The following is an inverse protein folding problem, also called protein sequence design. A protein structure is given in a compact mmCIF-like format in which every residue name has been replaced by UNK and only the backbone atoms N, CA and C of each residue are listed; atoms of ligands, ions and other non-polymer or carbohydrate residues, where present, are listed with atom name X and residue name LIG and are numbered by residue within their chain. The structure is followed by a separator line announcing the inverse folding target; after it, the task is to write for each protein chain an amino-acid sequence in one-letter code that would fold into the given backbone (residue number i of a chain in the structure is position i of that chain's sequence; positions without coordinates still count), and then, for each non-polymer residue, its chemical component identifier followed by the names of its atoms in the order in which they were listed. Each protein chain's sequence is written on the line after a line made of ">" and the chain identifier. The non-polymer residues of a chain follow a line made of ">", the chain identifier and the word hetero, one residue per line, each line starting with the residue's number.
data_IF_965226728791
#
_entry.id   IF_965226728791
#
_cell.length_a   1.000
_cell.length_b   1.000
_cell.length_c   1.000
_cell.angle_alpha   90.00
_cell.angle_beta   90.00
_cell.angle_gamma   90.00
#
_symmetry.space_group_name_H-M   'P 1'
#
loop_
_entity.id
_entity.type
_entity.pdbx_description
1 polymer ?
#
# COMPACT_ATOMS: atom_id res chain seq x y z
N UNK A 1 35.55 -17.48 -18.54
CA UNK A 1 34.51 -17.60 -17.47
C UNK A 1 34.82 -17.13 -16.19
N UNK A 2 36.37 -17.06 -16.17
CA UNK A 2 36.98 -16.15 -14.65
C UNK A 2 36.88 -14.60 -15.26
N UNK A 3 36.81 -14.39 -16.04
CA UNK A 3 37.11 -13.13 -16.51
C UNK A 3 35.91 -11.88 -16.97
N UNK A 4 34.39 -12.89 -16.82
CA UNK A 4 33.23 -12.26 -17.29
C UNK A 4 32.94 -12.58 -15.26
N UNK A 5 33.11 -13.25 -14.85
CA UNK A 5 32.91 -13.31 -13.30
C UNK A 5 33.88 -12.23 -12.73
N UNK A 6 34.92 -12.09 -12.73
CA UNK A 6 35.87 -11.11 -12.51
C UNK A 6 35.31 -9.02 -12.89
N UNK A 7 34.73 -9.47 -14.09
CA UNK A 7 33.86 -7.89 -14.40
C UNK A 7 32.81 -7.77 -13.66
N UNK A 8 31.76 -8.97 -13.91
CA UNK A 8 30.76 -8.93 -12.90
C UNK A 8 30.57 -8.51 -11.93
N UNK A 9 31.47 -8.95 -10.67
CA UNK A 9 32.20 -8.61 -9.33
C UNK A 9 32.65 -7.44 -9.28
N UNK A 10 33.41 -7.07 -10.47
CA UNK A 10 33.93 -5.11 -10.40
C UNK A 10 32.57 -4.29 -10.80
N UNK A 11 31.56 -4.75 -11.79
CA UNK A 11 30.53 -4.24 -11.82
C UNK A 11 29.64 -3.71 -10.64
N UNK A 12 29.85 -5.16 -10.10
CA UNK A 12 28.42 -5.10 -8.57
C UNK A 12 28.89 -4.79 -7.33
N UNK A 13 30.08 -4.19 -7.44
CA UNK A 13 30.98 -3.63 -5.98
C UNK A 13 31.00 -2.68 -6.45
N UNK A 14 30.75 -1.71 -6.48
CA UNK A 14 31.23 -0.31 -7.48
C UNK A 14 30.87 0.45 -5.84
N UNK A 15 31.69 1.34 -4.74
CA UNK A 15 31.33 2.41 -4.07
C UNK A 15 31.56 3.34 -4.90
N UNK A 16 30.61 4.37 -4.67
CA UNK A 16 30.47 5.84 -5.31
C UNK A 16 31.76 6.71 -4.79
N UNK A 17 32.69 5.77 -3.63
CA UNK A 17 33.44 6.96 -3.28
C UNK A 17 35.08 6.06 -3.18
N UNK A 18 35.24 5.06 -3.72
CA UNK A 18 36.31 4.18 -3.70
C UNK A 18 36.67 3.27 -2.90
N UNK A 19 36.22 3.54 -1.72
CA UNK A 19 36.35 2.62 -0.58
C UNK A 19 36.03 0.90 -0.86
N UNK A 20 37.05 0.11 -0.12
CA UNK A 20 36.97 -1.19 -0.81
C UNK A 20 35.10 -1.42 0.14
N UNK A 21 34.26 -2.06 -1.16
CA UNK A 21 32.80 -2.44 -1.06
C UNK A 21 33.09 -3.34 0.23
N UNK A 22 32.22 -3.30 1.44
CA UNK A 22 31.63 -4.59 2.26
C UNK A 22 30.16 -4.98 1.60
N UNK A 23 29.79 -4.78 0.95
CA UNK A 23 28.65 -5.33 0.35
C UNK A 23 28.80 -5.50 -1.01
N UNK A 24 27.78 -6.32 -1.58
CA UNK A 24 27.80 -6.75 -3.05
C UNK A 24 26.51 -5.57 -3.49
N UNK A 25 26.66 -4.64 -4.50
CA UNK A 25 25.90 -3.55 -5.19
C UNK A 25 25.90 -3.79 -6.59
N UNK A 26 25.40 -5.64 -6.70
CA UNK A 26 24.68 -5.86 -8.42
C UNK A 26 23.35 -5.20 -9.04
N UNK A 27 22.59 -4.77 -7.52
CA UNK A 27 21.46 -4.12 -8.18
C UNK A 27 20.85 -2.89 -7.21
N UNK A 28 22.50 -2.08 -7.57
CA UNK A 28 22.18 -0.51 -6.92
C UNK A 28 20.86 0.08 -7.64
N UNK A 29 20.06 -0.67 -8.71
CA UNK A 29 18.49 0.53 -9.17
C UNK A 29 17.80 0.01 -7.73
N UNK A 30 17.17 0.89 -6.62
CA UNK A 30 16.21 1.09 -5.97
C UNK A 30 14.86 0.52 -6.74
N UNK A 31 14.51 0.73 -7.98
CA UNK A 31 13.12 0.50 -8.92
C UNK A 31 13.02 -1.38 -8.69
N UNK A 32 14.61 -2.11 -9.26
CA UNK A 32 14.88 -2.96 -9.56
C UNK A 32 15.16 -3.57 -8.17
N UNK A 33 15.52 -2.99 -6.85
CA UNK A 33 15.83 -4.47 -5.69
C UNK A 33 13.67 -4.18 -5.82
N UNK A 34 13.16 -3.09 -5.84
CA UNK A 34 11.59 -3.60 -4.88
C UNK A 34 10.96 -4.01 -5.79
N UNK A 35 11.24 -4.52 -7.40
CA UNK A 35 10.24 -5.03 -7.75
C UNK A 35 10.65 -6.87 -7.58
N UNK A 36 11.98 -7.01 -7.25
CA UNK A 36 12.41 -8.09 -7.03
C UNK A 36 12.19 -8.99 -5.70
N UNK A 37 12.10 -7.84 -4.73
CA UNK A 37 11.10 -7.67 -3.52
C UNK A 37 10.07 -8.31 -3.62
N UNK A 38 8.86 -7.18 -3.81
CA UNK A 38 7.55 -7.58 -4.40
C UNK A 38 7.72 -8.85 -5.32
N UNK A 39 8.13 -9.84 -6.09
CA UNK A 39 8.13 -10.69 -6.43
C UNK A 39 8.50 -11.86 -5.36
N UNK A 40 9.05 -11.80 -4.75
CA UNK A 40 9.28 -12.35 -3.66
C UNK A 40 8.45 -12.77 -2.59
N UNK A 41 7.23 -11.70 -2.36
CA UNK A 41 6.34 -11.33 -1.64
C UNK A 41 5.46 -12.10 -2.13
N UNK A 42 5.03 -12.53 -3.31
CA UNK A 42 4.03 -13.31 -4.03
C UNK A 42 4.13 -14.17 -4.10
N UNK A 43 5.26 -15.08 -3.69
CA UNK A 43 5.43 -16.20 -2.65
C UNK A 43 4.28 -16.67 -1.47
N UNK A 44 4.36 -15.54 -0.76
CA UNK A 44 3.06 -15.97 -0.10
C UNK A 44 1.46 -16.32 0.00
N UNK A 45 1.34 -16.39 -1.38
CA UNK A 45 0.07 -16.64 -1.61
C UNK A 45 0.06 -18.54 -2.30
N UNK A 46 -0.73 -19.00 -2.22
CA UNK A 46 -1.40 -20.23 -3.02
C UNK A 46 -1.24 -20.01 -4.53
N UNK A 47 -0.65 -21.05 -4.74
CA UNK A 47 -0.59 -21.09 -6.95
C UNK A 47 -1.26 -21.44 -7.35
N UNK A 48 -2.55 -22.54 -6.14
CA UNK A 48 -3.51 -23.18 -6.94
C UNK A 48 -4.93 -22.26 -6.52
N UNK A 49 -4.52 -21.86 -5.42
CA UNK A 49 -5.71 -20.84 -4.73
C UNK A 49 -5.27 -19.29 -4.67
N UNK A 50 -5.47 -18.20 -5.95
CA UNK A 50 -4.87 -16.74 -5.44
C UNK A 50 -5.79 -16.49 -4.40
N UNK A 51 -6.59 -16.29 -3.59
CA UNK A 51 -6.81 -15.86 -2.28
C UNK A 51 -6.03 -15.85 -1.11
N UNK A 52 -5.61 -17.43 -1.23
CA UNK A 52 -5.01 -18.17 0.07
C UNK A 52 -3.67 -17.62 0.71
N UNK A 53 -3.25 -17.21 1.61
CA UNK A 53 -2.47 -17.19 2.03
C UNK A 53 -1.95 -18.63 2.65
N UNK A 54 -0.77 -18.97 2.45
CA UNK A 54 0.01 -19.96 2.81
C UNK A 54 0.47 -20.45 4.33
N UNK A 55 0.03 -21.68 4.69
CA UNK A 55 0.18 -22.16 6.22
C UNK A 55 1.32 -21.47 6.33
N UNK A 56 2.52 -21.81 5.89
CA UNK A 56 3.71 -21.61 5.93
C UNK A 56 4.42 -20.48 5.63
N UNK A 57 3.33 -19.25 6.01
CA UNK A 57 3.52 -17.76 5.32
C UNK A 57 4.75 -16.86 6.49
N UNK A 58 4.85 -17.31 7.77
CA UNK A 58 5.65 -16.96 8.62
C UNK A 58 6.86 -17.29 8.04
N UNK A 59 7.24 -18.49 8.00
CA UNK A 59 8.50 -19.07 7.53
C UNK A 59 9.22 -19.00 6.43
N UNK A 60 8.37 -18.30 5.48
CA UNK A 60 8.55 -17.57 4.20
C UNK A 60 9.10 -16.53 4.23
N UNK A 61 8.05 -15.34 5.25
CA UNK A 61 8.65 -14.17 5.36
C UNK A 61 10.05 -13.85 6.23
N UNK A 62 10.45 -15.06 6.89
CA UNK A 62 11.91 -15.48 7.64
C UNK A 62 12.74 -15.76 6.58
N UNK A 63 12.21 -16.29 6.03
CA UNK A 63 13.13 -16.47 4.52
C UNK A 63 13.65 -15.18 3.81
N UNK A 64 12.93 -14.72 3.42
CA UNK A 64 12.44 -13.49 2.90
C UNK A 64 13.27 -12.40 3.48
N UNK A 65 13.15 -12.24 4.92
CA UNK A 65 13.74 -11.56 5.42
C UNK A 65 15.36 -11.38 5.01
N UNK A 66 16.20 -12.82 5.17
CA UNK A 66 17.00 -13.02 4.75
C UNK A 66 18.07 -12.24 3.74
N UNK A 67 17.05 -11.59 2.53
CA UNK A 67 17.44 -10.77 1.39
C UNK A 67 17.34 -9.18 1.87
N UNK A 68 17.01 -8.91 3.15
CA UNK A 68 16.69 -7.63 2.94
C UNK A 68 17.92 -6.72 2.92
N UNK A 69 19.43 -7.06 3.39
CA UNK A 69 20.81 -6.35 3.71
C UNK A 69 21.16 -6.44 1.96
N UNK A 70 20.74 -7.23 1.38
CA UNK A 70 21.03 -7.42 -0.29
C UNK A 70 19.91 -6.83 -0.92
N UNK A 71 18.99 -6.53 -0.89
CA UNK A 71 17.97 -5.98 -1.45
C UNK A 71 17.77 -4.05 -1.01
N UNK A 72 18.52 -3.91 0.29
CA UNK A 72 18.37 -2.61 0.83
C UNK A 72 17.33 -2.41 1.26
N UNK A 73 16.45 -3.56 1.66
CA UNK A 73 15.12 -3.40 2.55
C UNK A 73 15.08 -3.20 3.80
N UNK A 74 14.48 -2.19 4.59
CA UNK A 74 14.01 -2.34 6.25
C UNK A 74 12.67 -2.77 6.52
N UNK A 75 12.37 -2.58 7.52
CA UNK A 75 10.95 -3.48 8.33
C UNK A 75 10.26 -2.20 7.59
N UNK A 76 10.54 -1.08 7.26
CA UNK A 76 9.76 0.28 6.61
C UNK A 76 9.05 -0.14 5.28
N UNK A 77 9.76 -0.09 4.51
CA UNK A 77 9.83 -0.60 3.34
C UNK A 77 9.11 -2.22 2.85
N UNK A 78 9.50 -2.77 3.55
CA UNK A 78 9.07 -4.53 4.01
C UNK A 78 7.29 -4.38 3.98
N UNK A 79 7.06 -3.32 5.24
CA UNK A 79 5.71 -2.92 5.29
C UNK A 79 5.08 -2.08 4.31
N UNK A 80 5.32 -1.57 3.81
CA UNK A 80 4.72 -0.61 2.36
C UNK A 80 4.90 -1.58 1.32
N UNK A 81 5.71 -2.20 1.18
CA UNK A 81 5.67 -3.71 0.14
C UNK A 81 4.65 -4.57 0.18
N UNK A 82 4.35 -4.87 1.37
CA UNK A 82 3.42 -6.11 2.02
C UNK A 82 1.95 -5.20 1.76
N UNK A 83 1.78 -4.55 2.40
CA UNK A 83 0.97 -3.71 2.36
C UNK A 83 0.16 -3.69 0.75
N UNK A 84 0.90 -3.37 0.06
CA UNK A 84 0.85 -2.93 -1.62
C UNK A 84 0.30 -4.46 -2.12
N UNK A 85 1.25 -5.77 -1.60
CA UNK A 85 0.55 -6.83 -2.02
C UNK A 85 -0.70 -7.64 -1.54
N UNK A 86 -0.72 -7.37 -0.77
CA UNK A 86 -2.04 -7.82 -0.01
C UNK A 86 -2.87 -7.28 -0.27
N UNK A 87 -3.25 -5.61 -0.80
CA UNK A 87 -3.73 -4.75 -1.18
C UNK A 87 -4.40 -4.95 -2.63
N UNK A 88 -3.46 -5.60 -3.39
CA UNK A 88 -3.23 -5.42 -5.03
C UNK A 88 -3.85 -7.08 -5.14
N UNK A 89 -3.96 -8.39 -4.77
CA UNK A 89 -4.01 -9.36 -4.41
C UNK A 89 -5.87 -9.13 -4.40
N UNK A 90 -6.09 -8.72 -3.02
CA UNK A 90 -7.30 -8.39 -2.40
C UNK A 90 -8.21 -7.60 -3.81
N UNK A 91 -7.73 -6.66 -4.67
CA UNK A 91 -8.36 -5.69 -5.71
C UNK A 91 -8.41 -7.07 -6.65
N UNK A 92 -7.22 -7.60 -7.38
CA UNK A 92 -7.59 -8.93 -8.48
C UNK A 92 -8.30 -9.64 -8.20
N UNK A 93 -8.42 -10.72 -6.91
CA UNK A 93 -9.14 -11.40 -6.64
C UNK A 93 -10.70 -10.85 -6.29
N UNK A 94 -10.57 -9.78 -6.89
CA UNK A 94 -12.79 -9.48 -6.88
C UNK A 94 -12.88 -9.34 -5.41
N UNK A 95 -12.04 -8.71 -4.46
CA UNK A 95 -12.58 -7.98 -3.22
C UNK A 95 -13.22 -9.69 -2.46
N UNK A 96 -12.63 -10.84 -2.86
CA UNK A 96 -12.91 -12.00 -2.02
C UNK A 96 -12.86 -12.09 -0.75
N UNK A 97 -11.73 -11.40 -0.36
CA UNK A 97 -11.07 -12.40 0.91
C UNK A 97 -11.06 -11.20 1.91
N UNK A 98 -11.75 -10.32 2.59
CA UNK A 98 -11.27 -9.16 3.23
C UNK A 98 -10.48 -9.17 4.17
N UNK A 99 -9.77 -10.17 4.50
CA UNK A 99 -9.10 -10.03 5.15
C UNK A 99 -7.73 -9.53 4.68
N UNK A 100 -7.27 -9.91 3.74
CA UNK A 100 -6.42 -9.51 3.17
C UNK A 100 -6.53 -7.87 3.11
N UNK A 101 -7.08 -7.47 2.90
CA UNK A 101 -7.57 -5.81 2.66
C UNK A 101 -7.49 -5.22 4.32
N UNK A 102 -7.58 -5.90 5.17
CA UNK A 102 -7.63 -5.92 6.80
C UNK A 102 -5.94 -5.95 7.27
N UNK A 103 -5.52 -7.29 7.21
CA UNK A 103 -3.86 -7.24 7.10
C UNK A 103 -3.07 -6.07 6.53
N UNK A 104 -3.56 -5.39 5.26
CA UNK A 104 -3.06 -4.27 4.72
C UNK A 104 -2.53 -2.86 5.12
N UNK A 105 -4.29 -2.96 6.08
CA UNK A 105 -4.13 -1.94 7.34
C UNK A 105 -3.63 -1.65 8.10
N UNK A 106 -3.90 -2.91 8.73
CA UNK A 106 -2.49 -3.21 10.04
C UNK A 106 -1.34 -2.39 9.51
N UNK A 107 -0.89 -3.67 8.95
CA UNK A 107 0.78 -3.12 8.26
C UNK A 107 0.71 -1.65 7.58
N UNK A 108 -0.22 -0.76 7.14
CA UNK A 108 -0.05 0.34 6.82
C UNK A 108 -0.32 1.77 7.96
N UNK A 109 -0.89 0.82 9.63
CA UNK A 109 -0.97 2.09 10.67
C UNK A 109 0.94 1.62 11.10
N UNK A 110 1.39 0.62 11.17
CA UNK A 110 2.76 0.44 11.66
C UNK A 110 3.41 1.67 10.63
N UNK A 111 3.47 1.48 9.68
CA UNK A 111 3.87 2.34 8.80
C UNK A 111 3.75 4.14 9.41
N UNK A 112 2.43 4.38 9.52
CA UNK A 112 2.14 5.75 10.07
C UNK A 112 2.84 6.02 11.00
N UNK A 113 3.29 5.28 12.12
CA UNK A 113 4.01 4.60 13.42
C UNK A 113 5.77 5.35 12.78
N UNK A 114 6.24 4.73 12.13
CA UNK A 114 7.65 4.91 11.41
C UNK A 114 7.81 6.40 10.87
N UNK A 115 7.72 7.47 11.90
CA UNK A 115 7.96 9.05 11.03
C UNK A 115 9.45 9.06 11.04
N UNK A 116 10.71 8.11 10.90
CA UNK A 116 12.07 8.32 10.89
C UNK A 116 12.50 7.70 9.23
N UNK A 117 11.74 6.62 9.23
CA UNK A 117 11.67 6.40 7.66
C UNK A 117 11.08 7.07 6.69
N UNK A 118 9.86 7.33 6.96
CA UNK A 118 9.37 8.41 5.93
C UNK A 118 10.21 9.61 5.49
N UNK A 119 11.16 10.31 5.96
CA UNK A 119 11.98 11.03 5.24
C UNK A 119 13.36 10.79 4.28
N UNK A 120 13.18 9.45 3.79
CA UNK A 120 14.03 8.86 2.70
C UNK A 120 13.74 9.60 1.43
N UNK A 121 13.94 9.95 0.72
CA UNK A 121 13.35 10.43 -0.47
C UNK A 121 13.00 9.64 -1.32
N UNK A 122 13.99 8.32 -1.39
CA UNK A 122 13.55 7.32 -2.10
C UNK A 122 11.70 6.50 -1.62
N UNK A 123 12.11 6.71 -0.34
CA UNK A 123 10.84 5.48 0.51
C UNK A 123 9.09 6.79 0.35
N UNK A 124 9.38 7.92 0.27
CA UNK A 124 8.32 9.32 0.27
C UNK A 124 7.79 9.07 -0.90
N UNK A 125 8.33 8.80 -1.84
CA UNK A 125 7.91 8.66 -3.79
C UNK A 125 7.07 7.24 -3.76
N UNK A 126 8.09 6.06 -3.54
CA UNK A 126 7.16 5.15 -3.33
C UNK A 126 5.74 5.25 -2.50
N UNK A 127 6.05 5.26 -1.48
CA UNK A 127 5.23 5.24 -0.51
C UNK A 127 3.96 6.58 -0.84
N UNK A 128 4.06 7.33 -1.68
CA UNK A 128 3.08 8.46 -1.60
C UNK A 128 2.58 7.98 -3.28
N UNK A 129 2.83 7.28 -3.68
CA UNK A 129 2.58 6.77 -4.99
C UNK A 129 1.81 5.79 -4.68
N UNK A 130 1.96 4.33 -3.81
CA UNK A 130 1.02 3.58 -3.46
C UNK A 130 0.11 4.15 -2.61
N UNK A 131 -0.02 4.61 -2.03
CA UNK A 131 -0.75 5.51 -0.87
C UNK A 131 -2.00 5.87 -1.65
N UNK A 132 -1.43 7.05 -2.94
CA UNK A 132 -2.56 7.87 -3.80
C UNK A 132 -3.34 6.84 -5.00
N UNK A 133 -2.68 5.68 -5.03
CA UNK A 133 -3.47 4.34 -5.60
C UNK A 133 -4.60 3.91 -4.63
N UNK A 134 -4.29 3.21 -3.48
CA UNK A 134 -5.13 2.79 -2.80
C UNK A 134 -6.24 3.53 -2.44
N UNK A 135 -5.94 5.01 -1.78
CA UNK A 135 -6.98 5.91 -1.95
C UNK A 135 -7.69 5.85 -3.13
N UNK A 136 -6.96 6.15 -4.02
CA UNK A 136 -7.87 6.57 -5.45
C UNK A 136 -9.03 5.38 -5.31
N UNK A 137 -8.24 4.33 -5.74
CA UNK A 137 -9.26 2.94 -5.35
C UNK A 137 -10.33 2.51 -4.42
N UNK A 138 -10.40 3.14 -3.14
CA UNK A 138 -11.05 3.38 -1.97
C UNK A 138 -12.01 4.50 -2.30
N UNK A 139 -11.66 5.76 -2.22
CA UNK A 139 -12.44 6.69 -2.84
C UNK A 139 -13.75 6.65 -3.70
N UNK A 140 -13.31 5.86 -4.66
CA UNK A 140 -14.26 5.64 -5.78
C UNK A 140 -15.42 4.23 -5.17
N UNK A 141 -15.10 3.90 -4.12
CA UNK A 141 -16.14 2.93 -3.19
C UNK A 141 -17.20 3.59 -2.68
N UNK A 142 -16.21 4.74 -1.70
CA UNK A 142 -16.93 5.32 -0.84
C UNK A 142 -17.72 6.75 -0.94
N UNK A 143 -17.09 7.57 -1.71
CA UNK A 143 -18.30 8.63 -2.75
C UNK A 143 -19.53 8.18 -3.15
N UNK A 144 -19.69 6.81 -3.33
CA UNK A 144 -21.13 6.19 -3.87
C UNK A 144 -21.37 5.09 -2.95
N UNK A 145 -21.01 5.40 -1.20
CA UNK A 145 -20.56 3.85 -0.61
C UNK A 145 -22.48 3.02 -1.04
N UNK A 146 -23.51 3.74 -0.85
CA UNK A 146 -24.98 3.21 -0.87
C UNK A 146 -25.16 2.23 -2.01
N UNK A 147 -24.29 2.67 -3.19
CA UNK A 147 -24.64 1.37 -4.63
C UNK A 147 -23.10 0.57 -4.48
N UNK A 148 -22.00 0.78 -3.94
CA UNK A 148 -20.92 0.00 -3.46
C UNK A 148 -21.32 -1.03 -2.40
N UNK A 149 -21.31 -1.03 -1.20
CA UNK A 149 -22.09 -1.77 -0.45
C UNK A 149 -23.14 -2.13 0.08
N UNK A 150 -23.37 -3.46 -0.15
CA UNK A 150 -24.52 -3.77 0.39
C UNK A 150 -24.53 -5.19 1.65
N UNK A 151 -25.21 -5.87 1.95
CA UNK A 151 -25.63 -6.73 2.74
C UNK A 151 -24.38 -7.78 2.92
N UNK A 152 -24.26 -7.97 1.53
CA UNK A 152 -23.27 -9.33 1.26
C UNK A 152 -21.77 -9.02 1.86
N UNK A 153 -21.24 -7.17 1.25
CA UNK A 153 -20.01 -7.06 1.34
C UNK A 153 -19.95 -5.93 2.52
N UNK A 154 -20.76 -5.48 3.18
CA UNK A 154 -20.63 -4.21 4.13
C UNK A 154 -19.69 -4.25 5.32
N UNK A 155 -18.89 -6.04 5.67
CA UNK A 155 -18.19 -6.45 6.44
C UNK A 155 -16.67 -5.31 5.82
N UNK A 156 -17.07 -5.28 4.85
CA UNK A 156 -15.67 -4.41 4.29
C UNK A 156 -15.16 -2.95 4.33
N UNK A 157 -16.46 -2.93 4.32
CA UNK A 157 -16.83 -1.17 4.46
C UNK A 157 -15.96 -0.36 5.89
N UNK A 158 -15.63 -1.13 6.83
CA UNK A 158 -14.54 -0.68 7.64
C UNK A 158 -12.90 -0.49 7.17
N UNK A 159 -12.89 -1.45 6.44
CA UNK A 159 -11.52 -1.58 6.02
C UNK A 159 -11.40 -0.96 5.19
N UNK A 160 -12.37 -0.75 4.14
CA UNK A 160 -12.22 0.06 3.23
C UNK A 160 -12.07 2.13 3.46
N UNK A 161 -12.74 1.96 4.69
CA UNK A 161 -12.76 3.29 5.26
C UNK A 161 -11.61 3.66 5.93
N UNK A 162 -10.87 2.44 6.49
CA UNK A 162 -9.87 2.12 7.35
C UNK A 162 -8.77 2.83 6.43
N UNK A 163 -8.16 1.87 5.40
CA UNK A 163 -7.79 2.63 4.02
C UNK A 163 -7.86 3.61 3.71
N UNK A 164 -8.48 4.49 3.28
CA UNK A 164 -8.90 5.52 2.81
C UNK A 164 -8.29 6.77 4.01
N UNK A 165 -8.70 6.50 4.69
CA UNK A 165 -8.26 7.15 6.18
C UNK A 165 -6.36 7.12 6.54
N UNK A 166 -6.57 6.29 6.67
CA UNK A 166 -4.63 6.14 7.22
C UNK A 166 -4.10 6.57 5.86
N UNK A 167 -4.18 6.23 4.42
CA UNK A 167 -4.08 6.54 3.56
C UNK A 167 -3.97 8.03 3.20
N UNK A 168 -4.71 8.83 3.54
CA UNK A 168 -5.01 10.19 3.02
C UNK A 168 -4.32 11.24 4.47
N UNK A 169 -3.87 10.49 5.89
CA UNK A 169 -3.55 10.64 7.14
C UNK A 169 -1.69 11.24 6.23
N UNK A 170 -1.60 9.87 5.69
CA UNK A 170 0.29 9.61 5.50
C UNK A 170 0.81 10.45 4.64
N UNK A 171 -0.36 10.53 3.14
CA UNK A 171 0.09 11.79 2.57
C UNK A 171 -0.37 13.32 2.93
N UNK A 172 -0.98 13.44 3.57
CA UNK A 172 -0.66 15.27 4.44
C UNK A 172 0.16 15.14 5.15
N UNK A 173 0.66 14.01 5.98
CA UNK A 173 1.74 14.33 7.21
C UNK A 173 3.05 14.36 5.53
N UNK A 174 3.15 13.92 4.35
CA UNK A 174 4.34 14.00 3.32
C UNK A 174 4.51 14.86 3.12
N UNK A 175 2.89 16.27 3.05
CA UNK A 175 3.15 17.61 2.46
C UNK A 175 3.34 18.43 3.14
N UNK A 176 3.12 17.93 4.33
CA UNK A 176 3.15 18.72 5.57
C UNK A 176 4.21 19.08 6.53
N UNK A 177 5.54 19.53 5.98
CA UNK A 177 6.43 19.81 6.25
C UNK A 177 7.01 21.70 5.99
N UNK A 178 5.54 21.96 6.90
CA UNK A 178 5.88 23.80 7.25
C UNK A 178 4.40 24.30 7.84
N UNK A 179 4.58 24.44 9.33
CA UNK A 179 3.46 25.52 9.75
C UNK A 179 2.45 24.54 10.06
N UNK A 180 1.98 23.39 10.90
CA UNK A 180 0.58 23.69 11.78
C UNK A 180 0.47 22.35 12.12
N UNK A 181 1.72 21.44 13.37
CA UNK A 181 1.86 19.95 13.80
C UNK A 181 0.33 19.97 14.84
N UNK A 182 -0.57 20.26 15.00
CA UNK A 182 -1.41 19.62 15.92
C UNK A 182 -2.89 20.05 15.72
N UNK A 183 -3.17 20.78 14.68
CA UNK A 183 -4.92 20.94 14.91
C UNK A 183 -5.60 20.39 13.56
N UNK A 184 -4.64 19.53 12.28
CA UNK A 184 -5.38 19.14 11.20
C UNK A 184 -5.03 17.57 11.13
N UNK A 185 -4.77 16.88 11.93
CA UNK A 185 -4.40 15.81 11.48
C UNK A 185 -5.55 14.66 11.81
N UNK A 186 -5.96 14.80 12.83
CA UNK A 186 -7.54 13.99 13.10
C UNK A 186 -8.70 14.42 12.18
N UNK A 187 -8.52 15.67 11.85
CA UNK A 187 -9.31 16.73 10.95
C UNK A 187 -9.46 15.98 9.46
N UNK A 188 -8.03 15.78 8.78
CA UNK A 188 -8.15 15.25 7.31
C UNK A 188 -8.91 13.93 7.23
N UNK A 189 -8.80 13.29 8.39
CA UNK A 189 -9.56 11.75 8.13
C UNK A 189 -10.98 11.96 8.11
N UNK A 190 -11.21 13.02 9.34
CA UNK A 190 -13.15 13.41 9.83
C UNK A 190 -13.55 13.74 8.44
N UNK A 191 -12.61 14.77 7.54
CA UNK A 191 -12.93 15.74 6.73
C UNK A 191 -13.75 14.80 5.20
N UNK A 192 -12.76 13.58 5.34
CA UNK A 192 -12.98 13.10 4.12
C UNK A 192 -13.97 12.21 4.50
N UNK A 193 -14.15 11.73 5.70
CA UNK A 193 -15.76 10.47 5.40
C UNK A 193 -16.51 11.31 5.60
N UNK A 194 -16.66 12.52 6.18
CA UNK A 194 -17.89 13.35 6.28
C UNK A 194 -18.04 13.54 4.99
N UNK A 195 -17.20 14.15 3.98
CA UNK A 195 -17.07 14.12 2.35
C UNK A 195 -17.84 12.95 1.68
N UNK A 196 -17.28 11.80 2.12
CA UNK A 196 -18.12 10.36 1.48
C UNK A 196 -19.32 10.34 2.28
N UNK A 197 -19.47 10.59 3.12
CA UNK A 197 -20.62 10.53 3.28
C UNK A 197 -21.71 11.73 2.97
N UNK A 198 -22.01 12.56 2.73
CA UNK A 198 -22.38 13.47 1.81
C UNK A 198 -22.99 13.58 0.28
N UNK A 199 -20.95 12.95 -0.12
CA UNK A 199 -21.69 12.72 -1.46
C UNK A 199 -22.33 11.58 -2.01
N UNK A 200 -22.46 10.50 -1.02
CA UNK A 200 -23.23 9.14 -1.40
C UNK A 200 -24.95 9.31 -0.85
N UNK A 201 -25.07 10.66 0.25
CA UNK A 201 -26.20 10.65 0.54
C UNK A 201 -26.94 11.40 -0.85
N UNK A 202 -26.14 12.48 -0.97
CA UNK A 202 -26.42 13.41 -2.49
C UNK A 202 -26.98 12.37 -3.18
N UNK A 203 -25.86 11.36 -3.91
CA UNK A 203 -26.02 10.92 -4.90
C UNK A 203 -27.40 10.01 -5.18
N UNK A 204 -28.07 9.03 -3.63
CA UNK A 204 -28.90 8.50 -3.93
C UNK A 204 -30.03 9.72 -3.91
N UNK A 205 -30.27 11.10 -2.90
CA UNK A 205 -31.52 12.01 -3.11
C UNK A 205 -31.35 11.78 -4.47
N UNK A 206 -30.77 11.94 -5.57
CA UNK A 206 -31.06 12.52 -6.80
C UNK A 206 -31.67 11.41 -7.31
N UNK A 207 -31.14 10.28 -7.43
CA UNK A 207 -31.73 8.96 -7.85
C UNK A 207 -32.78 8.72 -7.31
N UNK A 208 -33.22 9.01 -6.11
CA UNK A 208 -34.49 8.65 -5.84
C UNK A 208 -35.75 9.63 -6.14
N UNK A 209 -35.50 11.32 -6.46
CA UNK A 209 -36.00 11.72 -7.11
C UNK A 209 -35.91 11.93 -8.53
N UNK A 210 -35.61 11.18 -9.15
CA UNK A 210 -35.47 11.05 -10.83
C UNK A 210 -36.34 10.29 -10.34
N UNK A 211 -36.69 8.66 -10.04
CA UNK A 211 -37.22 7.73 -10.24
C UNK A 211 -38.67 8.28 -9.93
N UNK A 212 -38.92 9.09 -9.04
CA UNK A 212 -40.06 9.45 -8.46
C UNK A 212 -40.93 10.05 -9.59
N UNK A 213 -40.38 10.98 -9.85
CA UNK A 213 -40.64 11.91 -11.17
C UNK A 213 -40.83 11.47 -12.23
N UNK A 214 -39.92 9.87 -12.18
CA UNK A 214 -40.63 9.02 -13.54
C UNK A 214 -41.66 8.22 -13.68
N UNK A 215 -41.92 7.88 -11.95
CA UNK A 215 -43.28 6.95 -12.06
C UNK A 215 -45.11 7.94 -11.84
N UNK A 216 -44.41 9.48 -12.09
CA UNK A 216 -45.74 9.98 -12.25
C UNK A 216 -46.09 10.65 -14.05
N UNK A 217 -45.00 10.08 -14.61
CA UNK A 217 -45.39 10.25 -16.14
C UNK A 217 -45.93 9.03 -17.06
#
# INVERSE_FOLDING_TARGET
>A
MQTLRSLVISLSCRSSDGSVPETCHWADGFPMNLWIYQTLLEVCFDSHVDTCVIEEVDEVLELIKKTWVMLGINETLHNICFTWVLFHRYVVTREVESDLLFASCNLLGEVEKDTEAMKNPVYSKTLSSTLSLMLGWAEKRLLAYHDTFHNDNIESMESVVSLAALSAKILAEDISHEYNRKKNEADVAYIRVESYIRSSVRAVFIQASSTAQASFQ
#
